data_IF_951426461484
#
_entry.id   IF_951426461484
#
_cell.length_a   1.000
_cell.length_b   1.000
_cell.length_c   1.000
_cell.angle_alpha   90.00
_cell.angle_beta   90.00
_cell.angle_gamma   90.00
#
_symmetry.space_group_name_H-M   'P 1'
#
loop_
_entity.id
_entity.type
_entity.pdbx_description
1 polymer ?
#
# COMPACT_ATOMS: atom_id res chain seq x y z
N UNK A 1 11.86 -41.96 21.48
CA UNK A 1 12.49 -40.81 20.76
C UNK A 1 11.64 -40.14 21.08
N UNK A 2 12.23 -39.33 22.04
CA UNK A 2 11.66 -38.37 23.17
C UNK A 2 10.85 -36.87 22.45
N UNK A 3 10.14 -36.15 22.49
CA UNK A 3 10.21 -34.97 21.71
C UNK A 3 10.36 -34.17 22.95
N UNK A 4 11.09 -33.08 22.52
CA UNK A 4 12.06 -32.56 23.10
C UNK A 4 11.18 -31.18 23.22
N UNK A 5 10.20 -29.71 23.58
CA UNK A 5 9.64 -28.63 23.27
C UNK A 5 10.43 -27.78 23.20
N UNK A 6 10.17 -27.27 21.90
CA UNK A 6 10.66 -26.06 21.80
C UNK A 6 10.77 -24.64 22.65
N UNK A 7 12.25 -24.60 22.59
CA UNK A 7 12.33 -23.71 24.18
C UNK A 7 12.02 -21.91 23.34
N UNK A 8 10.82 -21.61 23.99
CA UNK A 8 10.49 -19.98 23.89
C UNK A 8 11.89 -19.33 24.14
N UNK A 9 12.43 -18.86 22.86
CA UNK A 9 13.22 -17.35 23.32
C UNK A 9 12.87 -16.38 23.50
N UNK A 10 13.25 -16.41 25.16
CA UNK A 10 13.24 -15.85 26.18
C UNK A 10 14.17 -14.68 25.64
N UNK A 11 14.54 -13.30 25.00
CA UNK A 11 15.57 -12.47 25.30
C UNK A 11 16.02 -11.82 24.13
N UNK A 12 14.90 -10.92 23.70
CA UNK A 12 15.01 -9.58 23.14
C UNK A 12 14.00 -8.78 22.58
N UNK A 13 13.94 -7.64 22.82
CA UNK A 13 12.69 -6.69 23.03
C UNK A 13 12.97 -6.94 20.69
N UNK A 14 11.38 -7.80 20.16
CA UNK A 14 11.72 -7.71 18.84
C UNK A 14 11.70 -6.28 18.44
N UNK A 15 12.87 -6.42 17.85
CA UNK A 15 12.83 -5.30 16.85
C UNK A 15 11.89 -4.34 16.13
N UNK A 16 11.60 -3.85 16.41
CA UNK A 16 10.37 -2.65 15.84
C UNK A 16 10.76 -3.04 14.03
N UNK A 17 9.55 -3.47 13.46
CA UNK A 17 9.35 -3.72 11.98
C UNK A 17 8.55 -2.84 11.40
N UNK A 18 8.64 -2.37 10.46
CA UNK A 18 7.59 -1.24 9.92
C UNK A 18 7.09 -1.84 8.22
N UNK A 19 5.94 -1.53 8.18
CA UNK A 19 5.14 -2.15 6.57
C UNK A 19 5.49 -1.25 5.55
N UNK A 20 6.67 -2.11 4.61
CA UNK A 20 6.80 -1.16 3.09
C UNK A 20 5.92 -1.75 2.41
N UNK A 21 5.72 -1.04 1.09
CA UNK A 21 4.26 -1.60 0.03
C UNK A 21 4.52 -0.94 -1.07
N UNK A 22 4.50 -1.46 -2.29
CA UNK A 22 4.44 -0.91 -3.37
C UNK A 22 3.26 -0.99 -3.54
N UNK A 23 2.74 0.15 -4.42
CA UNK A 23 1.16 -0.04 -4.89
C UNK A 23 1.33 -0.27 -6.77
N UNK A 24 1.07 -1.20 -6.87
CA UNK A 24 1.35 -1.70 -8.54
C UNK A 24 -0.09 -1.43 -9.59
N UNK A 25 0.78 0.08 -10.16
CA UNK A 25 -0.04 0.47 -10.68
C UNK A 25 0.98 0.89 -11.88
N UNK A 26 0.55 1.10 -13.52
CA UNK A 26 1.12 1.69 -13.98
C UNK A 26 1.13 3.68 -14.55
N UNK A 27 1.82 4.65 -14.80
CA UNK A 27 1.85 5.99 -15.05
C UNK A 27 0.44 6.61 -15.11
N UNK A 28 -0.61 5.70 -15.84
CA UNK A 28 -1.42 6.19 -16.46
C UNK A 28 -2.62 5.66 -15.48
N UNK A 29 -2.52 5.20 -14.77
CA UNK A 29 -3.97 4.20 -14.08
C UNK A 29 -3.76 5.12 -12.69
N UNK A 30 -2.96 6.18 -12.52
CA UNK A 30 -3.02 6.78 -11.29
C UNK A 30 -3.92 7.92 -11.13
N UNK A 31 -4.57 8.19 -10.15
CA UNK A 31 -6.01 9.34 -9.72
C UNK A 31 -5.67 10.66 -10.36
N UNK A 32 -3.97 10.80 -10.55
CA UNK A 32 -4.02 12.32 -11.25
C UNK A 32 -4.59 12.05 -12.86
N UNK A 33 -4.70 11.05 -13.44
CA UNK A 33 -5.27 11.62 -14.89
C UNK A 33 -6.48 10.80 -14.96
N UNK A 34 -6.96 10.45 -13.92
CA UNK A 34 -8.40 9.67 -14.22
C UNK A 34 -9.46 10.16 -15.15
N UNK A 35 -9.48 11.65 -14.98
CA UNK A 35 -10.50 12.42 -15.52
C UNK A 35 -9.90 12.83 -17.20
N UNK A 36 -8.54 12.34 -17.72
CA UNK A 36 -7.79 12.81 -18.66
C UNK A 36 -8.07 11.73 -19.64
N UNK A 37 -7.56 10.63 -19.16
CA UNK A 37 -7.00 9.31 -19.52
C UNK A 37 -8.49 8.18 -19.60
N UNK A 38 -9.25 8.13 -21.19
CA UNK A 38 -10.05 6.98 -20.60
C UNK A 38 -9.26 5.14 -20.29
N UNK A 39 -10.19 4.33 -19.59
CA UNK A 39 -9.73 3.52 -19.15
C UNK A 39 -9.92 2.44 -20.58
N UNK A 40 -10.54 2.47 -21.04
CA UNK A 40 -10.48 1.96 -22.39
C UNK A 40 -9.45 2.10 -23.57
N UNK A 41 -8.56 3.24 -23.82
CA UNK A 41 -7.72 3.43 -24.45
C UNK A 41 -5.94 3.18 -23.39
N UNK A 42 -6.34 2.39 -22.50
CA UNK A 42 -5.25 2.09 -21.61
C UNK A 42 -4.69 1.02 -22.28
N UNK A 43 -4.94 -0.47 -23.33
CA UNK A 43 -4.28 -1.05 -24.22
C UNK A 43 -3.43 -0.64 -25.05
N UNK A 44 -3.80 0.65 -25.06
CA UNK A 44 -2.91 1.51 -26.46
C UNK A 44 -1.93 2.15 -25.87
N UNK A 45 -1.92 2.34 -24.52
CA UNK A 45 -0.37 3.14 -23.77
C UNK A 45 0.58 2.03 -23.30
N UNK A 46 1.93 2.85 -23.67
CA UNK A 46 2.82 2.30 -23.44
C UNK A 46 3.20 1.51 -21.83
N UNK A 47 3.26 0.48 -21.52
CA UNK A 47 3.49 -0.31 -20.28
C UNK A 47 5.04 0.13 -19.75
N UNK A 48 4.89 0.94 -18.75
CA UNK A 48 6.42 0.82 -17.97
C UNK A 48 6.70 0.10 -16.27
N UNK A 49 5.27 -0.34 -15.78
CA UNK A 49 5.30 -0.95 -15.05
C UNK A 49 6.34 -2.69 -14.67
N UNK A 50 6.18 -2.84 -15.36
CA UNK A 50 7.08 -4.21 -15.60
C UNK A 50 8.75 -3.77 -15.14
N UNK A 51 9.29 -2.85 -16.00
CA UNK A 51 10.68 -2.27 -15.91
C UNK A 51 10.89 -1.73 -14.53
N UNK A 52 9.94 -1.05 -13.83
CA UNK A 52 9.58 -0.18 -12.48
C UNK A 52 10.15 -1.69 -11.77
N UNK A 53 8.90 -2.22 -11.71
CA UNK A 53 9.01 -2.82 -10.68
C UNK A 53 10.41 -4.13 -10.82
N UNK A 54 10.63 -4.53 -11.52
CA UNK A 54 12.25 -5.12 -11.55
C UNK A 54 12.66 -4.27 -10.85
N UNK A 55 13.22 -3.12 -11.01
CA UNK A 55 14.37 -1.87 -10.50
C UNK A 55 13.70 -2.26 -8.84
N UNK A 56 12.63 -1.90 -8.99
CA UNK A 56 12.14 -2.13 -7.31
C UNK A 56 12.54 -3.43 -6.72
N UNK A 57 12.52 -4.30 -7.69
CA UNK A 57 12.77 -6.02 -6.85
C UNK A 57 14.31 -5.65 -6.61
N UNK A 58 15.28 -5.06 -7.33
CA UNK A 58 17.02 -4.82 -7.14
C UNK A 58 16.82 -3.88 -5.85
N UNK A 59 16.65 -3.26 -6.18
CA UNK A 59 16.61 -2.65 -4.90
C UNK A 59 16.12 -2.88 -3.28
N UNK A 60 15.22 -3.45 -3.13
CA UNK A 60 15.02 -4.24 -1.82
C UNK A 60 15.40 -5.74 -2.30
N UNK A 61 16.42 -6.12 -3.18
CA UNK A 61 17.25 -7.30 -3.28
C UNK A 61 18.83 -6.81 -2.49
N UNK A 62 18.69 -5.87 -2.49
CA UNK A 62 20.18 -5.09 -2.61
C UNK A 62 20.46 -4.69 -1.34
N UNK A 63 19.24 -4.35 -0.33
CA UNK A 63 18.94 -3.95 0.77
C UNK A 63 18.29 -5.33 2.12
N UNK A 64 18.11 -6.50 1.29
CA UNK A 64 17.76 -7.36 1.86
C UNK A 64 16.27 -7.52 2.84
N UNK A 65 15.67 -5.90 1.92
CA UNK A 65 14.76 -5.83 2.30
C UNK A 65 13.18 -6.74 1.68
N UNK A 66 12.31 -7.58 2.63
CA UNK A 66 10.84 -7.92 2.00
C UNK A 66 9.75 -6.82 2.37
N UNK A 67 8.48 -6.69 0.90
CA UNK A 67 7.81 -5.76 0.85
C UNK A 67 6.46 -5.82 0.64
N UNK A 68 5.14 -5.45 0.42
CA UNK A 68 4.34 -6.12 -0.31
C UNK A 68 3.99 -5.37 -1.26
N UNK A 69 3.26 -5.98 -2.55
CA UNK A 69 2.99 -5.60 -3.71
C UNK A 69 1.55 -5.40 -3.55
N UNK A 70 1.18 -4.29 -3.29
CA UNK A 70 -1.00 -4.13 -3.43
C UNK A 70 -0.51 -3.83 -5.14
N UNK A 71 -1.49 -5.17 -6.53
CA UNK A 71 -1.00 -5.38 -6.97
C UNK A 71 -2.79 -4.99 -7.69
N UNK A 72 -3.11 -4.23 -8.93
CA UNK A 72 -4.31 -4.06 -9.68
C UNK A 72 -4.66 -5.52 -10.29
N UNK A 73 -5.65 -5.83 -10.96
CA UNK A 73 -6.15 -7.31 -11.19
C UNK A 73 -5.49 -7.15 -12.76
N UNK A 74 -5.63 -5.63 -13.52
CA UNK A 74 -5.76 -5.40 -15.20
C UNK A 74 -3.91 -5.45 -14.92
N UNK A 75 -3.20 -5.19 -14.16
CA UNK A 75 -1.47 -5.46 -14.42
C UNK A 75 -1.14 -6.95 -14.31
N UNK A 76 -2.27 -7.30 -13.25
CA UNK A 76 -1.63 -8.92 -13.22
C UNK A 76 -2.02 -9.99 -14.02
N UNK A 77 -3.06 -9.57 -14.90
CA UNK A 77 -3.99 -10.42 -16.16
C UNK A 77 -2.48 -10.10 -17.41
N UNK A 78 -2.17 -9.00 -17.50
CA UNK A 78 -1.38 -8.76 -18.54
C UNK A 78 0.56 -9.25 -18.10
N UNK A 79 0.76 -9.02 -16.74
CA UNK A 79 1.76 -9.60 -16.34
C UNK A 79 2.36 -10.86 -15.08
N UNK A 80 1.93 -11.64 -15.85
CA UNK A 80 1.31 -12.83 -14.28
C UNK A 80 2.90 -13.04 -14.43
N UNK A 81 3.63 -13.06 -15.23
CA UNK A 81 5.58 -13.70 -14.84
C UNK A 81 5.92 -12.54 -13.76
N UNK A 82 5.58 -11.30 -14.22
CA UNK A 82 6.38 -10.83 -12.79
C UNK A 82 5.37 -10.71 -11.76
N UNK A 83 4.34 -11.00 -11.68
CA UNK A 83 4.19 -11.54 -10.34
C UNK A 83 4.51 -12.36 -9.57
N UNK A 84 4.42 -13.61 -10.65
CA UNK A 84 5.82 -14.86 -10.00
C UNK A 84 7.15 -14.29 -9.20
N UNK A 85 7.42 -13.47 -10.19
CA UNK A 85 9.15 -12.85 -9.68
C UNK A 85 8.72 -12.01 -8.27
N UNK A 86 8.13 -11.61 -8.07
CA UNK A 86 7.60 -10.78 -6.67
C UNK A 86 7.52 -12.05 -5.56
N UNK A 87 7.02 -13.07 -6.02
CA UNK A 87 6.39 -13.72 -4.91
C UNK A 87 7.90 -14.70 -4.90
N UNK A 88 8.55 -15.49 -5.95
CA UNK A 88 9.83 -15.94 -6.16
C UNK A 88 10.70 -14.91 -4.75
N UNK A 89 10.96 -14.02 -4.85
CA UNK A 89 11.50 -12.73 -4.51
C UNK A 89 11.62 -13.30 -2.89
N UNK A 90 10.61 -13.68 -2.21
CA UNK A 90 9.94 -13.80 -0.62
C UNK A 90 8.82 -12.75 -0.65
N UNK A 91 8.38 -11.67 -1.64
CA UNK A 91 7.41 -10.50 -1.29
C UNK A 91 5.85 -10.96 -1.59
N UNK A 92 5.15 -10.09 -0.21
CA UNK A 92 3.63 -10.21 -0.28
C UNK A 92 3.28 -9.77 -1.52
N UNK A 93 2.17 -10.60 -2.29
CA UNK A 93 1.26 -10.04 -3.18
C UNK A 93 -0.18 -10.10 -2.58
N UNK A 94 -0.53 -8.95 -3.46
CA UNK A 94 -1.86 -8.47 -2.46
C UNK A 94 -2.87 -7.99 -3.39
N UNK A 95 -4.30 -7.56 -3.04
CA UNK A 95 -4.97 -6.96 -3.75
C UNK A 95 -4.82 -5.72 -3.74
N UNK A 96 -5.32 -4.81 -4.84
CA UNK A 96 -5.48 -3.30 -5.09
C UNK A 96 -6.71 -3.09 -6.05
N UNK A 97 -7.44 -4.10 -6.06
CA UNK A 97 -8.77 -4.12 -6.81
C UNK A 97 -8.55 -4.36 -8.41
N UNK A 98 -9.51 -4.11 -9.22
CA UNK A 98 -8.91 -4.50 -10.66
C UNK A 98 -8.66 -3.48 -11.53
N UNK A 99 -9.02 -2.34 -11.28
CA UNK A 99 -8.74 -1.08 -12.90
C UNK A 99 -8.77 0.16 -11.39
N UNK A 100 -7.86 0.25 -10.31
CA UNK A 100 -7.84 1.45 -9.40
C UNK A 100 -9.11 2.74 -9.15
N UNK A 101 -10.13 2.14 -9.75
CA UNK A 101 -11.42 2.41 -9.04
C UNK A 101 -11.54 2.97 -7.87
N UNK A 102 -12.09 3.87 -7.08
CA UNK A 102 -12.04 4.42 -5.91
C UNK A 102 -13.63 3.21 -5.45
N UNK A 103 -13.31 2.68 -3.84
CA UNK A 103 -14.02 2.61 -3.33
C UNK A 103 -15.76 2.87 -3.31
N UNK A 104 -15.57 4.25 -3.28
CA UNK A 104 -16.64 5.05 -3.10
C UNK A 104 -17.14 5.34 -3.88
N UNK A 105 -16.95 5.07 -4.99
CA UNK A 105 -17.44 5.05 -6.43
C UNK A 105 -18.36 3.44 -7.27
N UNK A 106 -18.59 2.53 -6.56
CA UNK A 106 -19.38 1.58 -6.23
C UNK A 106 -20.57 1.08 -5.28
N UNK A 107 -21.13 0.61 -5.60
CA UNK A 107 -22.13 -0.14 -4.89
C UNK A 107 -21.40 -1.25 -4.21
N UNK A 108 -21.91 -2.02 -2.86
CA UNK A 108 -21.43 -3.41 -1.97
C UNK A 108 -20.98 -4.31 -3.40
N UNK A 109 -22.57 -4.17 -4.06
CA UNK A 109 -22.05 -5.76 -4.83
C UNK A 109 -21.18 -5.43 -5.94
N UNK A 110 -21.01 -4.24 -6.27
CA UNK A 110 -19.71 -3.99 -7.88
C UNK A 110 -18.51 -3.87 -7.32
N UNK A 111 -18.21 -3.71 -5.47
CA UNK A 111 -16.80 -3.81 -4.98
C UNK A 111 -16.47 -5.12 -4.64
N UNK A 112 -17.59 -6.07 -4.18
CA UNK A 112 -17.56 -7.57 -3.74
C UNK A 112 -16.99 -7.95 -5.55
N UNK A 113 -17.61 -7.74 -6.27
CA UNK A 113 -16.96 -8.54 -7.54
C UNK A 113 -15.87 -7.89 -7.76
N UNK A 114 -15.25 -6.62 -7.85
CA UNK A 114 -14.26 -6.04 -8.42
C UNK A 114 -13.03 -6.72 -7.86
N UNK A 115 -13.21 -6.88 -6.31
CA UNK A 115 -11.73 -7.75 -5.40
C UNK A 115 -12.46 -9.31 -5.28
N UNK A 116 -12.94 -9.36 -6.06
CA UNK A 116 -13.49 -11.00 -6.46
C UNK A 116 -12.77 -11.51 -7.87
N UNK A 117 -12.91 -10.80 -8.60
CA UNK A 117 -12.32 -10.99 -10.20
C UNK A 117 -10.89 -10.29 -9.87
N UNK A 118 -10.50 -9.42 -8.88
CA UNK A 118 -8.97 -8.79 -8.89
C UNK A 118 -7.87 -10.32 -7.95
N UNK A 119 -8.53 -10.66 -6.80
CA UNK A 119 -8.25 -11.88 -6.15
C UNK A 119 -7.92 -13.15 -7.12
N UNK A 120 -9.31 -13.87 -7.87
CA UNK A 120 -9.10 -14.72 -9.11
C UNK A 120 -7.73 -14.99 -9.72
N UNK A 121 -7.54 -13.62 -10.20
CA UNK A 121 -6.48 -13.14 -11.45
C UNK A 121 -5.07 -13.35 -11.03
N UNK A 122 -4.81 -12.68 -9.70
CA UNK A 122 -3.70 -12.82 -8.31
C UNK A 122 -3.32 -13.76 -8.44
N UNK A 123 -4.66 -14.77 -7.71
CA UNK A 123 -3.82 -16.01 -7.02
C UNK A 123 -3.64 -17.07 -8.69
N UNK A 124 -4.46 -16.99 -9.38
CA UNK A 124 -4.14 -17.93 -10.17
C UNK A 124 -2.62 -17.87 -11.38
N UNK A 125 -2.03 -16.54 -11.11
CA UNK A 125 -1.03 -15.75 -11.92
C UNK A 125 -0.05 -16.71 -11.13
N UNK A 126 0.00 -16.69 -9.45
CA UNK A 126 1.45 -16.86 -9.34
C UNK A 126 0.53 -18.42 -8.03
N UNK A 127 -0.60 -19.13 -7.48
CA UNK A 127 -0.88 -19.96 -7.09
C UNK A 127 -0.85 -19.35 -5.30
N UNK A 128 0.02 -18.66 -4.95
CA UNK A 128 0.19 -17.78 -3.77
C UNK A 128 -1.73 -17.33 -3.12
N UNK A 129 -1.96 -17.48 -1.84
CA UNK A 129 -3.20 -17.32 -1.71
C UNK A 129 -2.88 -15.33 -1.35
N UNK A 130 -4.09 -14.73 -1.60
CA UNK A 130 -4.29 -13.13 -1.40
C UNK A 130 -5.02 -12.81 -0.40
N UNK A 131 -4.43 -12.09 0.86
CA UNK A 131 -5.08 -11.99 1.95
C UNK A 131 -5.21 -10.44 2.26
N UNK A 132 -4.37 -10.00 1.76
CA UNK A 132 -4.00 -8.34 1.52
C UNK A 132 -5.26 -7.57 1.08
N UNK A 133 -5.55 -6.30 0.93
CA UNK A 133 -6.33 -5.52 -0.01
C UNK A 133 -5.57 -3.83 0.63
N UNK A 134 -5.92 -3.29 -0.79
CA UNK A 134 -5.76 -1.90 -0.43
C UNK A 134 -6.67 -1.25 -1.26
N UNK A 135 -7.31 -0.33 -0.45
CA UNK A 135 -8.45 0.50 -1.37
C UNK A 135 -7.76 1.78 -2.51
N UNK A 136 -7.54 1.76 -3.61
CA UNK A 136 -7.08 2.66 -4.44
C UNK A 136 -7.43 4.09 -4.15
N UNK A 137 -6.23 5.32 -3.61
CA UNK A 137 -6.65 6.35 -3.09
C UNK A 137 -7.08 6.03 -1.96
N UNK A 138 -6.37 5.44 -0.85
CA UNK A 138 -6.94 5.06 0.59
C UNK A 138 -8.84 5.44 0.48
N UNK A 139 -9.40 4.87 0.00
CA UNK A 139 -10.89 5.17 -0.50
C UNK A 139 -11.95 4.35 0.02
N UNK A 140 -11.70 3.80 1.13
CA UNK A 140 -12.25 3.11 1.71
C UNK A 140 -12.39 4.65 3.45
N UNK A 141 -13.99 4.90 3.33
CA UNK A 141 -13.88 6.07 4.77
C UNK A 141 -15.67 5.86 5.38
N UNK A 142 -15.83 6.69 6.19
CA UNK A 142 -17.69 6.85 6.51
C UNK A 142 -17.81 6.55 5.97
N UNK A 143 -18.00 6.69 4.17
CA UNK A 143 -19.34 6.55 3.38
C UNK A 143 -19.30 5.16 2.83
N UNK A 144 -18.04 3.93 3.44
CA UNK A 144 -18.07 2.99 2.86
C UNK A 144 -17.89 1.47 3.95
N UNK A 145 -18.51 1.66 4.54
CA UNK A 145 -17.98 0.61 5.94
C UNK A 145 -18.66 -0.53 5.23
N UNK A 146 -19.71 -0.78 4.42
CA UNK A 146 -20.01 -1.91 3.68
C UNK A 146 -18.88 -2.97 3.18
N UNK A 147 -17.52 -1.83 2.62
CA UNK A 147 -16.27 -2.19 2.32
C UNK A 147 -15.72 -3.17 3.12
N UNK A 148 -15.55 -2.68 4.74
CA UNK A 148 -15.40 -3.92 5.32
C UNK A 148 -15.97 -5.43 5.11
N UNK A 149 -17.35 -5.13 5.23
CA UNK A 149 -18.16 -6.18 5.24
C UNK A 149 -18.16 -7.57 4.12
N UNK A 150 -17.67 -6.90 2.77
CA UNK A 150 -17.35 -7.50 1.74
C UNK A 150 -15.71 -8.30 1.79
N UNK A 151 -15.03 -7.27 2.42
CA UNK A 151 -13.31 -8.13 2.09
C UNK A 151 -13.63 -8.94 3.73
N UNK A 152 -14.24 -8.58 4.91
CA UNK A 152 -14.14 -9.86 5.71
C UNK A 152 -15.00 -11.43 5.26
N UNK A 153 -16.19 -11.20 4.77
CA UNK A 153 -17.07 -12.41 3.98
C UNK A 153 -16.21 -13.02 2.63
N UNK A 154 -15.41 -12.64 1.99
CA UNK A 154 -14.32 -12.94 1.03
C UNK A 154 -13.10 -13.36 1.85
N UNK A 155 -13.17 -13.21 2.95
CA UNK A 155 -11.75 -13.83 4.02
C UNK A 155 -10.30 -13.00 3.68
N UNK A 156 -10.40 -12.10 3.46
CA UNK A 156 -8.94 -10.81 3.98
C UNK A 156 -9.03 -10.82 5.25
N UNK A 157 -7.55 -11.00 5.46
CA UNK A 157 -7.13 -11.08 6.92
C UNK A 157 -6.93 -9.63 7.23
N UNK A 158 -6.67 -8.46 6.18
CA UNK A 158 -6.42 -7.54 6.51
C UNK A 158 -6.81 -6.64 5.42
N UNK A 159 -6.55 -4.92 5.72
CA UNK A 159 -7.15 -3.94 5.05
C UNK A 159 -5.93 -2.99 5.28
N UNK A 160 -5.66 -1.88 4.25
CA UNK A 160 -4.81 -0.72 4.39
C UNK A 160 -5.27 0.10 3.51
N UNK A 161 -6.97 0.69 4.01
CA UNK A 161 -7.23 1.39 2.52
C UNK A 161 -7.63 3.16 3.14
N UNK A 162 -7.23 3.01 4.89
CA UNK A 162 -7.66 4.32 5.09
C UNK A 162 -6.38 5.53 5.26
N UNK A 163 -6.94 6.38 5.22
CA UNK A 163 -5.94 7.71 5.21
C UNK A 163 -6.15 8.46 6.43
N UNK A 164 -5.65 8.73 7.61
CA UNK A 164 -5.99 9.14 8.49
C UNK A 164 -6.17 10.86 8.91
N UNK A 165 -6.39 11.58 7.66
CA UNK A 165 -5.64 13.24 7.75
C UNK A 165 -7.45 13.15 6.54
N UNK A 166 -7.09 14.99 6.99
CA UNK A 166 -8.50 15.59 5.84
C UNK A 166 -7.64 15.89 4.73
N UNK A 167 -7.82 15.29 3.70
CA UNK A 167 -7.69 16.03 1.97
C UNK A 167 -9.06 15.55 1.08
N UNK A 168 -8.47 16.43 -0.01
CA UNK A 168 -9.33 16.77 -1.04
C UNK A 168 -10.20 15.96 -1.65
N UNK A 169 -9.49 14.65 -1.90
CA UNK A 169 -9.78 13.29 -2.76
C UNK A 169 -10.18 12.20 -1.71
N UNK A 170 -10.13 12.51 -0.80
CA UNK A 170 -9.67 11.13 0.03
C UNK A 170 -9.13 11.03 1.40
N UNK A 171 -9.46 10.08 2.43
CA UNK A 171 -8.64 10.09 3.77
C UNK A 171 -9.99 10.57 5.15
N UNK A 172 -9.83 10.04 5.98
CA UNK A 172 -10.70 9.53 7.68
C UNK A 172 -10.05 10.59 8.33
N UNK A 173 -10.21 11.89 8.62
CA UNK A 173 -9.75 12.24 10.32
C UNK A 173 -10.03 11.64 11.59
N UNK A 174 -10.81 11.05 11.26
CA UNK A 174 -11.97 10.54 12.56
C UNK A 174 -11.36 9.23 12.69
N UNK A 175 -10.75 8.46 11.59
CA UNK A 175 -9.84 7.29 11.65
C UNK A 175 -8.92 6.77 12.82
N UNK A 176 -8.71 5.82 13.36
CA UNK A 176 -7.62 5.28 14.63
C UNK A 176 -6.57 5.43 13.49
N UNK A 177 -5.33 6.06 13.80
CA UNK A 177 -4.04 6.35 13.48
C UNK A 177 -3.67 4.91 13.05
N UNK A 178 -3.47 4.27 13.95
CA UNK A 178 -2.81 2.68 13.94
C UNK A 178 -3.94 1.62 13.82
N UNK A 179 -3.40 0.38 13.84
CA UNK A 179 -4.21 -0.81 13.45
C UNK A 179 -5.77 -0.77 14.17
N UNK A 180 -6.64 -1.15 13.78
CA UNK A 180 -8.01 -1.07 14.18
C UNK A 180 -9.00 -2.39 13.55
N UNK A 181 -9.96 -2.83 14.56
CA UNK A 181 -11.22 -3.90 14.04
C UNK A 181 -12.35 -3.02 13.39
N UNK A 182 -12.45 -3.01 12.27
CA UNK A 182 -13.61 -2.36 11.53
C UNK A 182 -14.97 -2.76 11.69
N UNK A 183 -14.84 -4.10 12.31
CA UNK A 183 -16.16 -4.92 12.18
C UNK A 183 -15.87 -5.98 13.32
N UNK A 184 -17.05 -5.94 14.51
CA UNK A 184 -16.78 -6.01 15.84
C UNK A 184 -17.18 -8.23 15.44
N UNK A 185 -17.27 -8.77 14.49
CA UNK A 185 -17.83 -10.21 14.59
C UNK A 185 -16.64 -10.68 13.31
N UNK A 186 -15.60 -9.37 12.97
CA UNK A 186 -14.68 -10.53 11.94
C UNK A 186 -13.32 -10.40 12.86
N UNK A 187 -12.17 -10.88 12.38
CA UNK A 187 -10.65 -10.82 12.67
C UNK A 187 -10.44 -9.62 11.92
N UNK A 188 -10.71 -9.65 10.71
CA UNK A 188 -10.23 -8.52 9.56
C UNK A 188 -9.61 -7.12 10.54
N UNK A 189 -8.11 -6.83 9.63
CA UNK A 189 -7.76 -6.08 10.79
C UNK A 189 -7.51 -4.70 9.92
N UNK A 190 -7.64 -3.33 9.83
CA UNK A 190 -7.36 -2.12 9.10
C UNK A 190 -5.78 -1.67 9.34
N UNK A 191 -4.93 -1.60 9.01
CA UNK A 191 -3.78 -0.43 8.93
C UNK A 191 -3.69 0.34 8.44
N UNK A 192 -4.19 1.71 8.91
CA UNK A 192 -3.71 3.33 8.10
C UNK A 192 -2.66 3.18 7.93
N UNK A 193 -2.40 4.28 6.80
CA UNK A 193 -1.51 4.73 6.15
C UNK A 193 -0.53 5.73 7.02
N UNK A 194 0.59 5.62 7.27
CA UNK A 194 1.34 6.47 8.40
C UNK A 194 0.82 8.15 8.49
N UNK A 195 0.54 8.78 9.56
CA UNK A 195 0.66 9.87 9.56
C UNK A 195 1.33 10.13 11.16
N UNK A 196 1.96 11.38 11.19
CA UNK A 196 2.57 11.99 11.94
C UNK A 196 1.96 13.23 12.56
N UNK A 197 2.62 13.87 14.03
CA UNK A 197 1.86 14.80 14.81
C UNK A 197 2.96 16.20 13.88
N UNK A 198 2.47 17.31 13.86
CA UNK A 198 3.32 18.25 13.47
C UNK A 198 2.46 19.28 14.02
N UNK A 199 2.84 19.92 15.06
CA UNK A 199 2.34 21.45 15.82
C UNK A 199 0.99 20.96 15.99
N UNK A 200 0.95 19.77 16.97
CA UNK A 200 -0.71 19.40 16.94
C UNK A 200 -1.44 19.08 16.09
N UNK A 201 -1.00 19.38 14.86
CA UNK A 201 -1.96 18.98 13.72
C UNK A 201 -1.16 17.21 13.16
N UNK A 202 -2.38 16.51 12.35
CA UNK A 202 -2.05 15.40 11.88
C UNK A 202 -1.47 15.19 10.52
N UNK A 203 -0.72 15.13 9.79
CA UNK A 203 0.30 15.19 8.80
C UNK A 203 0.29 14.07 7.84
N UNK A 204 0.22 13.81 7.06
CA UNK A 204 0.30 12.76 5.85
C UNK A 204 1.88 12.14 6.14
N UNK A 205 2.38 11.08 6.43
CA UNK A 205 3.81 10.80 6.02
C UNK A 205 3.97 9.69 5.96
N UNK A 206 3.31 8.17 5.29
CA UNK A 206 3.17 7.11 4.86
C UNK A 206 3.68 7.07 3.46
N UNK A 207 4.53 8.24 2.85
CA UNK A 207 4.89 7.97 1.24
C UNK A 207 3.79 8.52 0.04
N UNK A 208 4.27 8.28 -1.11
CA UNK A 208 3.67 8.70 -2.02
C UNK A 208 4.25 10.48 -2.56
N UNK A 209 3.42 11.15 -3.03
CA UNK A 209 3.46 12.39 -3.53
C UNK A 209 4.28 13.57 -2.38
N UNK A 210 3.93 13.02 -0.87
CA UNK A 210 4.98 14.20 0.05
C UNK A 210 6.08 13.40 0.20
N UNK A 211 6.25 12.26 -0.17
CA UNK A 211 7.64 11.69 0.23
C UNK A 211 8.25 12.34 -1.58
N UNK A 212 7.56 12.16 -2.28
CA UNK A 212 8.59 12.81 -3.69
C UNK A 212 8.82 14.14 -3.58
N UNK A 213 7.86 15.12 -2.86
CA UNK A 213 8.16 16.36 -3.08
C UNK A 213 8.68 17.24 -1.69
N UNK A 214 8.90 16.61 -0.54
CA UNK A 214 9.40 17.13 1.26
C UNK A 214 10.87 16.73 0.79
N UNK A 215 11.59 17.20 1.50
CA UNK A 215 13.18 16.43 1.64
C UNK A 215 13.00 15.05 2.57
N UNK A 216 14.32 14.39 2.53
CA UNK A 216 13.88 13.17 3.51
C UNK A 216 13.64 13.33 4.93
N UNK A 217 14.28 14.33 5.37
CA UNK A 217 14.70 14.45 6.40
C UNK A 217 12.97 14.68 7.35
N UNK A 218 12.12 15.30 6.37
CA UNK A 218 10.61 14.53 7.21
C UNK A 218 10.20 13.65 7.49
N UNK A 219 10.17 12.82 6.24
CA UNK A 219 9.93 10.89 6.46
C UNK A 219 10.88 10.78 7.59
N UNK A 220 11.80 11.17 7.55
CA UNK A 220 12.98 10.36 8.78
C UNK A 220 12.57 10.76 9.92
N UNK A 221 12.20 11.83 10.00
CA UNK A 221 11.53 12.84 11.63
C UNK A 221 9.93 11.85 11.63
N UNK A 222 9.37 11.71 10.86
CA UNK A 222 7.77 11.05 10.82
C UNK A 222 7.63 9.76 11.11
N UNK A 223 8.90 9.05 10.46
CA UNK A 223 8.47 7.57 10.93
C UNK A 223 9.57 7.49 12.28
N UNK A 224 10.35 8.25 12.30
CA UNK A 224 10.76 7.89 13.70
C UNK A 224 10.41 9.05 15.02
N UNK A 225 9.23 9.78 14.62
CA UNK A 225 7.84 10.07 15.77
C UNK A 225 7.22 8.59 16.00
N UNK A 226 6.60 8.49 14.75
CA UNK A 226 5.35 7.02 15.03
C UNK A 226 6.52 5.87 16.01
N UNK A 227 7.94 5.21 15.19
CA UNK A 227 8.78 4.33 16.09
C UNK A 227 8.87 4.63 17.37
N UNK A 228 9.21 5.75 18.13
CA UNK A 228 10.24 6.37 19.48
C UNK A 228 9.18 6.74 20.32
N UNK A 229 8.28 7.73 19.38
CA UNK A 229 7.73 8.30 20.75
C UNK A 229 6.24 7.67 20.99
N UNK A 230 5.28 7.34 20.05
CA UNK A 230 3.90 6.28 20.43
C UNK A 230 4.63 4.60 20.12
N UNK A 231 5.58 4.39 19.72
CA UNK A 231 5.90 2.66 19.59
C UNK A 231 5.27 2.33 18.84
N UNK A 232 4.94 2.35 17.75
CA UNK A 232 3.97 2.11 16.69
C UNK A 232 5.07 1.65 15.62
N UNK A 233 4.33 0.62 14.43
CA UNK A 233 4.69 0.40 13.20
C UNK A 233 4.63 1.75 12.28
N UNK A 234 5.61 2.28 11.65
CA UNK A 234 4.89 2.87 10.32
C UNK A 234 4.25 1.67 9.12
N UNK A 235 3.80 2.65 8.12
CA UNK A 235 3.07 1.79 6.89
C UNK A 235 3.69 3.20 5.56
N UNK A 236 4.22 2.44 5.01
CA UNK A 236 4.62 3.42 4.05
C UNK A 236 4.71 2.65 2.73
N UNK A 237 4.37 3.67 2.02
CA UNK A 237 3.94 3.14 0.04
C UNK A 237 4.79 3.90 -0.78
N UNK A 238 4.52 3.60 -2.06
CA UNK A 238 5.01 4.13 -3.44
C UNK A 238 4.31 3.19 -4.44
N UNK A 239 4.81 4.24 -5.54
CA UNK A 239 4.49 3.51 -6.83
C UNK A 239 5.29 3.48 -7.63
N UNK A 240 5.51 1.96 -8.90
CA UNK A 240 6.39 1.67 -9.64
C UNK A 240 7.05 3.31 -10.30
N UNK A 241 5.97 3.88 -11.11
CA UNK A 241 5.90 5.28 -11.51
C UNK A 241 6.66 6.01 -10.79
N UNK A 242 6.79 6.33 -9.69
CA UNK A 242 7.51 7.17 -9.20
C UNK A 242 8.92 7.37 -9.21
N UNK A 243 10.03 6.11 -9.68
CA UNK A 243 11.13 5.65 -9.89
C UNK A 243 11.66 6.14 -11.27
N UNK A 244 10.55 6.08 -12.20
CA UNK A 244 10.83 6.11 -13.64
C UNK A 244 10.86 8.01 -13.59
N UNK A 245 11.61 8.50 -14.21
CA UNK A 245 12.06 9.89 -14.79
C UNK A 245 11.39 10.23 -16.20
N UNK A 246 11.68 9.38 -16.42
CA UNK A 246 11.45 9.22 -17.98
C UNK A 246 10.49 8.37 -18.69
N UNK A 247 8.88 8.30 -17.59
CA UNK A 247 7.57 8.17 -17.57
C UNK A 247 7.26 9.05 -19.00
N UNK A 248 6.05 8.70 -19.64
CA UNK A 248 5.11 9.52 -20.63
C UNK A 248 4.61 10.73 -20.00
N UNK A 249 4.73 11.88 -20.61
CA UNK A 249 3.49 12.80 -20.47
C UNK A 249 2.71 13.12 -20.77
N UNK A 250 1.70 13.25 -19.81
CA UNK A 250 0.20 13.35 -20.67
C UNK A 250 0.12 14.91 -21.20
N UNK A 251 -0.30 15.36 -22.45
CA UNK A 251 -0.95 16.25 -22.81
C UNK A 251 -2.02 16.59 -22.24
N UNK A 252 -2.26 17.75 -21.96
CA UNK A 252 -3.37 18.47 -21.70
C UNK A 252 -4.08 18.25 -19.99
N UNK A 253 -3.01 17.47 -19.27
CA UNK A 253 -3.24 17.22 -17.99
C UNK A 253 -3.32 18.67 -17.02
N UNK A 254 -4.38 18.41 -16.28
CA UNK A 254 -3.75 19.45 -15.42
C UNK A 254 -2.72 19.99 -14.86
N UNK A 255 -2.70 21.33 -14.35
CA UNK A 255 -1.42 21.99 -13.54
C UNK A 255 -0.88 21.01 -12.36
N UNK A 256 -2.20 21.11 -11.77
CA UNK A 256 -1.66 20.78 -10.42
C UNK A 256 -1.72 19.44 -10.74
N UNK A 257 -2.34 18.58 -11.23
CA UNK A 257 -2.11 17.05 -11.93
C UNK A 257 -0.05 16.50 -12.35
N UNK A 258 0.01 17.37 -13.10
CA UNK A 258 1.22 17.77 -13.64
C UNK A 258 2.26 17.43 -12.74
N UNK A 259 2.02 18.67 -11.85
CA UNK A 259 2.87 18.91 -10.68
C UNK A 259 3.32 17.84 -9.53
N UNK A 260 2.13 17.36 -9.31
CA UNK A 260 1.86 16.28 -8.61
C UNK A 260 2.78 14.88 -9.02
N UNK A 261 2.71 14.39 -10.16
CA UNK A 261 3.21 13.66 -10.43
C UNK A 261 4.20 13.74 -11.04
N UNK A 262 5.34 14.84 -11.81
CA UNK A 262 6.18 14.81 -12.68
C UNK A 262 7.51 15.20 -11.40
N UNK A 263 7.22 15.91 -10.65
CA UNK A 263 8.02 16.84 -9.54
C UNK A 263 9.38 15.99 -8.70
N UNK A 264 9.81 16.05 -8.85
CA UNK A 264 11.48 14.85 -8.09
C UNK A 264 11.45 13.61 -8.37
N UNK A 265 10.83 13.05 -9.58
CA UNK A 265 10.98 11.78 -9.94
C UNK A 265 12.36 11.53 -10.33
N UNK A 266 13.19 12.11 -10.73
CA UNK A 266 14.87 11.81 -10.56
C UNK A 266 15.83 11.58 -8.88
N UNK A 267 14.91 12.17 -7.85
CA UNK A 267 15.22 11.80 -6.78
C UNK A 267 14.67 10.68 -5.61
N UNK A 268 13.65 9.75 -6.41
CA UNK A 268 12.91 9.01 -5.98
C UNK A 268 13.60 8.15 -5.46
N UNK A 269 14.33 6.71 -6.46
CA UNK A 269 15.40 6.30 -6.34
C UNK A 269 16.17 6.25 -4.98
N UNK A 270 17.18 7.15 -5.37
CA UNK A 270 18.14 7.83 -4.15
C UNK A 270 17.66 7.42 -3.21
N UNK A 271 16.44 8.50 -3.10
CA UNK A 271 15.70 8.64 -1.43
C UNK A 271 15.04 7.23 -1.15
N UNK A 272 14.37 6.59 -1.79
CA UNK A 272 14.07 5.06 -0.98
C UNK A 272 15.31 4.86 -0.82
N UNK A 273 16.40 4.28 -1.55
CA UNK A 273 18.17 3.87 -1.11
C UNK A 273 17.85 3.99 -0.08
N UNK A 274 17.55 5.28 0.76
CA UNK A 274 18.34 6.00 1.74
C UNK A 274 17.21 5.45 3.18
N UNK A 275 15.85 5.76 2.43
CA UNK A 275 14.89 5.15 3.68
C UNK A 275 14.48 4.10 3.98
N UNK A 276 15.10 2.95 2.65
CA UNK A 276 14.94 0.84 2.94
C UNK A 276 16.38 0.38 3.96
N UNK A 277 17.56 1.84 3.76
CA UNK A 277 18.54 1.73 4.83
C UNK A 277 18.49 1.79 5.89
N UNK A 278 17.79 3.20 6.23
CA UNK A 278 17.69 3.30 7.34
C UNK A 278 16.59 2.85 8.56
N UNK A 279 15.84 2.06 8.30
CA UNK A 279 14.69 1.56 9.28
C UNK A 279 14.53 -0.07 8.35
N UNK A 280 13.61 -0.68 9.83
CA UNK A 280 13.60 -1.67 9.82
C UNK A 280 12.09 -2.24 8.76
N UNK A 281 12.06 -2.71 7.83
CA UNK A 281 11.11 -3.08 6.48
C UNK A 281 10.60 -4.61 7.03
N UNK A 282 9.23 -4.53 6.50
CA UNK A 282 8.79 -5.89 6.64
C UNK A 282 7.30 -5.87 5.44
N UNK A 283 6.85 -6.86 5.60
CA UNK A 283 5.46 -7.18 4.80
C UNK A 283 4.22 -6.91 5.57
N UNK A 284 3.31 -6.48 4.76
CA UNK A 284 2.09 -5.89 5.12
C UNK A 284 1.27 -7.13 6.10
N UNK A 285 1.44 -8.80 5.30
CA UNK A 285 0.65 -9.75 6.59
C UNK A 285 1.31 -9.94 7.64
N UNK A 286 2.26 -9.71 7.75
CA UNK A 286 3.49 -9.88 9.02
C UNK A 286 3.18 -9.03 9.91
N UNK A 287 2.61 -7.61 9.33
CA UNK A 287 2.80 -6.76 10.14
C UNK A 287 0.78 -6.62 10.80
N UNK A 288 0.21 -6.91 9.97
CA UNK A 288 -1.24 -7.34 10.20
C UNK A 288 -1.19 -8.38 11.30
N UNK A 289 -0.60 -9.12 11.25
CA UNK A 289 -0.66 -10.84 12.19
C UNK A 289 -0.20 -9.50 13.61
N UNK A 290 1.09 -9.34 13.61
CA UNK A 290 1.22 -8.79 14.95
C UNK A 290 0.55 -7.17 15.36
N UNK A 291 -0.04 -6.52 14.64
CA UNK A 291 -0.63 -5.41 15.08
C UNK A 291 -2.47 -5.91 15.35
N UNK A 292 -2.76 -7.01 14.96
CA UNK A 292 -3.88 -7.22 15.27
C UNK A 292 -4.13 -7.38 16.91
N UNK A 293 -3.04 -7.95 17.83
CA UNK A 293 -3.41 -8.04 19.10
C UNK A 293 -3.39 -6.62 19.86
N UNK A 294 -2.80 -5.41 19.18
CA UNK A 294 -3.24 -4.13 19.90
C UNK A 294 -4.37 -3.48 19.07
N UNK A 295 -4.79 -4.22 18.09
CA UNK A 295 -5.71 -3.43 17.22
C UNK A 295 -6.89 -3.32 18.57
N UNK A 296 -7.45 -1.70 18.23
CA UNK A 296 -8.54 -1.41 18.62
C UNK A 296 -9.86 -1.51 18.36
N UNK A 297 -11.10 -1.88 18.89
CA UNK A 297 -12.18 -1.98 17.78
C UNK A 297 -12.41 -0.23 17.85
N UNK A 298 -13.17 -0.16 16.15
CA UNK A 298 -14.04 0.91 16.16
C UNK A 298 -14.90 1.18 16.73
N UNK A 299 -14.96 2.30 17.18
CA UNK A 299 -15.88 3.39 17.85
C UNK A 299 -17.16 3.26 17.25
N UNK A 300 -18.16 2.56 17.47
CA UNK A 300 -19.36 2.72 17.03
C UNK A 300 -20.02 4.32 16.98
#
# INVERSE_FOLDING_TARGET
MEYSPIEKDKGQPSKLVNGLSVDVEDWFQVGAFENVIDRDDWDGLALRVEDNVLRILDLFAAADVKATFFTLGWVAKRHGSLMRKIVEAGHELASHGYDHARVFNFDRKEFGEDIRIAREILEDSTGAKITGYRAPSFSIDQRTPWAYMELAEQGYAYSSSVAPIAHDHYGWREAPRFAFKPLPWSDLVEIPVTTAILGGRRVAAGGGGFFRVLPYAFSRWAIRQVNREEQRPAVFYFHPWEIDPDQPRVPGAPLKSRVRHYTNLKKMAPKLTELINEFAWGRMDMLAHRQAEFAQELAA
#
